data_IF_813177205057
#
_entry.id   IF_813177205057
#
_cell.length_a   1.000
_cell.length_b   1.000
_cell.length_c   1.000
_cell.angle_alpha   90.00
_cell.angle_beta   90.00
_cell.angle_gamma   90.00
#
_symmetry.space_group_name_H-M   'P 1'
#
loop_
_entity.id
_entity.type
_entity.pdbx_description
1 polymer ?
#
# COMPACT_ATOMS: atom_id res chain seq x y z
N UNK A 1 -23.23 -22.78 -10.11
CA UNK A 1 -22.24 -23.51 -9.57
C UNK A 1 -20.49 -22.87 -10.10
N UNK A 2 -20.56 -21.44 -8.91
CA UNK A 2 -18.95 -21.06 -9.39
C UNK A 2 -17.98 -21.88 -9.14
N UNK A 3 -17.17 -21.63 -9.86
CA UNK A 3 -16.01 -23.10 -9.54
C UNK A 3 -15.64 -22.34 -8.63
N UNK A 4 -15.10 -23.01 -7.83
CA UNK A 4 -14.01 -23.71 -6.52
C UNK A 4 -12.66 -23.53 -7.19
N UNK A 5 -11.95 -22.57 -8.07
CA UNK A 5 -10.85 -22.53 -8.18
C UNK A 5 -9.92 -22.64 -7.13
N UNK A 6 -9.25 -23.70 -6.87
CA UNK A 6 -8.62 -23.83 -5.90
C UNK A 6 -7.80 -23.24 -4.72
N UNK A 7 -8.43 -24.09 -3.29
CA UNK A 7 -8.39 -23.96 -1.77
C UNK A 7 -7.02 -24.46 -1.78
N UNK A 8 -5.74 -24.24 -2.33
CA UNK A 8 -4.23 -25.15 -2.00
C UNK A 8 -3.13 -24.61 -2.25
N UNK A 9 -3.66 -23.32 -3.08
CA UNK A 9 -2.01 -22.71 -3.23
C UNK A 9 -1.58 -21.13 -2.35
N UNK A 10 -2.68 -21.12 -1.23
CA UNK A 10 -1.80 -19.41 -0.96
C UNK A 10 -1.33 -20.10 0.72
N UNK A 11 -0.85 -20.85 0.84
CA UNK A 11 0.89 -21.30 1.76
C UNK A 11 1.98 -21.24 1.07
N UNK A 12 1.74 -20.75 0.17
CA UNK A 12 3.19 -20.80 -0.10
C UNK A 12 3.47 -19.03 -0.10
N UNK A 13 3.47 -18.12 0.86
CA UNK A 13 3.82 -17.26 1.02
C UNK A 13 5.30 -16.76 1.47
N UNK A 14 5.60 -16.26 0.18
CA UNK A 14 7.35 -16.79 -0.06
C UNK A 14 7.38 -15.52 1.51
N UNK A 15 8.18 -16.02 2.35
CA UNK A 15 9.32 -14.91 3.07
C UNK A 15 9.77 -14.29 2.62
N UNK A 16 9.47 -12.81 2.18
CA UNK A 16 10.09 -12.01 1.50
C UNK A 16 9.38 -10.70 2.77
N UNK A 17 9.84 -10.99 4.02
CA UNK A 17 9.73 -10.27 4.89
C UNK A 17 11.96 -10.00 5.07
N UNK A 18 11.85 -9.03 4.24
CA UNK A 18 13.36 -8.15 4.14
C UNK A 18 14.36 -8.58 3.01
N UNK A 19 13.49 -7.99 2.19
CA UNK A 19 14.62 -7.22 0.95
C UNK A 19 14.56 -5.88 1.52
N UNK A 20 15.08 -5.90 3.05
CA UNK A 20 15.43 -4.66 3.23
C UNK A 20 16.50 -4.18 1.97
N UNK A 21 15.96 -3.32 1.49
CA UNK A 21 17.38 -2.07 0.23
C UNK A 21 18.35 -2.17 1.42
N UNK A 22 19.40 -2.63 0.97
CA UNK A 22 21.24 -2.26 2.03
C UNK A 22 21.18 -0.64 1.92
N UNK A 23 21.05 0.03 2.71
CA UNK A 23 21.49 1.46 2.38
C UNK A 23 23.09 1.69 2.26
N UNK A 24 23.34 1.66 0.96
CA UNK A 24 24.68 1.95 1.27
C UNK A 24 24.87 3.37 0.85
N UNK A 25 25.39 4.42 2.44
CA UNK A 25 25.72 5.91 1.96
C UNK A 25 24.67 6.62 1.82
N UNK A 26 24.57 7.58 2.68
CA UNK A 26 23.88 8.71 2.73
C UNK A 26 24.98 9.61 1.91
N UNK A 27 24.01 9.71 0.63
CA UNK A 27 24.73 10.82 -0.54
C UNK A 27 24.03 12.27 0.12
N UNK A 28 24.67 13.16 0.40
CA UNK A 28 24.62 14.34 0.94
C UNK A 28 24.82 14.97 -0.46
N UNK A 29 23.49 14.90 -0.95
CA UNK A 29 22.93 16.65 -1.44
C UNK A 29 22.21 17.91 -0.65
N UNK A 30 22.89 18.61 -0.39
CA UNK A 30 22.59 19.86 -0.11
C UNK A 30 21.81 20.65 -0.97
N UNK A 31 20.57 20.90 -1.13
CA UNK A 31 20.06 22.26 -1.04
C UNK A 31 18.48 22.18 -1.04
N UNK A 32 18.20 23.88 -0.07
CA UNK A 32 17.33 23.82 0.73
C UNK A 32 16.12 23.46 -0.25
N UNK A 33 14.85 22.80 -0.26
CA UNK A 33 13.58 23.33 -0.58
C UNK A 33 12.63 22.70 0.53
N UNK A 34 12.74 23.75 1.64
CA UNK A 34 11.80 23.36 2.53
C UNK A 34 10.10 23.93 2.76
N UNK A 35 9.85 24.92 1.74
CA UNK A 35 8.52 25.14 0.66
C UNK A 35 8.32 24.57 -0.36
N UNK A 36 8.56 23.53 -1.06
CA UNK A 36 8.68 23.27 -2.80
C UNK A 36 6.57 22.87 -2.44
N UNK A 37 5.60 23.85 -3.69
CA UNK A 37 4.48 23.14 -3.68
C UNK A 37 4.84 21.70 -4.73
N UNK A 38 4.10 20.63 -3.88
CA UNK A 38 4.63 19.34 -5.20
C UNK A 38 3.63 19.54 -6.24
N UNK A 39 4.03 19.51 -7.61
CA UNK A 39 3.24 19.16 -8.90
C UNK A 39 2.17 18.25 -8.93
N UNK A 40 1.56 18.27 -9.82
CA UNK A 40 0.53 17.39 -10.09
C UNK A 40 0.65 16.23 -10.01
N UNK A 41 1.50 15.38 -10.72
CA UNK A 41 2.38 14.16 -10.59
C UNK A 41 3.11 13.94 -9.31
N UNK A 42 3.53 14.33 -8.89
CA UNK A 42 3.83 14.25 -7.67
C UNK A 42 2.98 13.95 -6.29
N UNK A 43 1.71 14.89 -6.91
CA UNK A 43 0.42 14.79 -5.90
C UNK A 43 -0.31 13.08 -5.93
N UNK A 44 -0.08 12.75 -7.14
CA UNK A 44 -0.48 11.45 -7.66
C UNK A 44 0.46 10.30 -6.89
N UNK A 45 1.58 10.22 -6.61
CA UNK A 45 2.50 9.66 -6.28
C UNK A 45 2.24 9.28 -4.71
N UNK A 46 1.81 10.56 -4.08
CA UNK A 46 1.15 10.23 -2.63
C UNK A 46 0.29 9.71 -2.23
N UNK A 47 -0.36 8.92 -3.07
CA UNK A 47 -1.18 7.68 -3.07
C UNK A 47 -0.53 6.38 -2.65
N UNK A 48 0.98 6.00 -3.31
CA UNK A 48 1.66 4.78 -3.27
C UNK A 48 2.88 5.29 -2.01
N UNK A 49 2.53 5.92 -0.82
CA UNK A 49 3.49 6.75 -0.22
C UNK A 49 3.96 5.71 1.13
N UNK A 50 2.51 4.66 1.41
CA UNK A 50 3.04 3.66 2.66
C UNK A 50 4.10 2.58 2.44
N UNK A 51 3.91 1.76 0.63
CA UNK A 51 5.01 1.08 0.49
C UNK A 51 5.84 1.63 -0.16
N UNK A 52 5.78 3.08 -1.11
CA UNK A 52 7.15 3.80 -1.74
C UNK A 52 7.58 4.06 -0.08
N UNK A 53 7.17 4.95 0.72
CA UNK A 53 8.32 5.43 1.99
C UNK A 53 9.01 3.82 2.55
N UNK A 54 8.28 2.80 2.56
CA UNK A 54 9.03 2.09 2.65
C UNK A 54 10.15 0.94 2.31
N UNK A 55 10.00 0.89 1.11
CA UNK A 55 10.80 0.63 0.08
C UNK A 55 12.10 2.24 -0.23
N UNK A 56 11.79 2.92 0.40
CA UNK A 56 12.79 4.62 0.10
C UNK A 56 12.84 4.78 -0.86
N UNK A 57 11.63 4.98 -1.58
CA UNK A 57 11.54 5.76 -3.46
C UNK A 57 11.29 6.93 -3.01
N UNK A 58 11.63 7.64 -3.98
CA UNK A 58 11.45 9.35 -3.75
C UNK A 58 9.79 9.56 -4.43
N UNK A 59 9.67 10.62 -4.14
CA UNK A 59 8.28 11.29 -5.32
C UNK A 59 8.36 12.28 -5.76
N UNK A 60 9.44 12.46 -6.17
CA UNK A 60 9.86 13.61 -7.19
C UNK A 60 9.84 13.16 -8.92
N UNK A 61 9.73 11.85 -8.56
CA UNK A 61 9.58 10.75 -10.51
C UNK A 61 9.41 10.19 -10.09
N UNK A 62 8.46 9.45 -11.36
CA UNK A 62 7.91 8.38 -12.31
C UNK A 62 8.96 7.05 -11.14
N UNK A 63 9.93 7.70 -12.08
CA UNK A 63 10.97 6.25 -12.31
C UNK A 63 11.73 6.10 -10.89
N UNK A 64 11.94 5.08 -10.26
CA UNK A 64 12.71 5.09 -9.02
C UNK A 64 14.11 4.56 -9.50
N UNK A 65 14.90 5.06 -8.45
CA UNK A 65 16.35 4.54 -8.52
C UNK A 65 16.77 3.59 -7.64
N UNK A 66 16.22 2.61 -7.22
CA UNK A 66 16.36 1.93 -6.65
C UNK A 66 16.70 0.79 -7.48
N UNK A 67 17.89 -0.34 -7.59
CA UNK A 67 18.56 -1.03 -7.93
C UNK A 67 17.18 -2.65 -7.93
N UNK A 68 17.09 -3.55 -8.50
CA UNK A 68 16.86 -4.98 -7.83
C UNK A 68 15.18 -4.86 -8.51
N UNK A 69 14.69 -3.69 -9.23
CA UNK A 69 13.15 -3.77 -9.85
C UNK A 69 12.46 -5.00 -9.90
N UNK A 70 13.33 -5.16 -10.54
CA UNK A 70 12.93 -6.50 -11.60
C UNK A 70 12.71 -7.74 -10.97
N UNK A 71 13.51 -8.21 -9.83
CA UNK A 71 14.01 -9.03 -8.94
C UNK A 71 13.08 -8.87 -7.99
N UNK A 72 12.34 -7.53 -7.46
CA UNK A 72 10.91 -7.13 -6.54
C UNK A 72 9.86 -7.49 -7.36
N UNK A 73 9.82 -7.35 -8.66
CA UNK A 73 8.54 -7.62 -9.40
C UNK A 73 7.98 -8.89 -9.28
N UNK A 74 9.72 -9.69 -9.68
CA UNK A 74 9.73 -10.94 -9.95
C UNK A 74 9.02 -11.97 -8.64
N UNK A 75 9.62 -11.62 -7.66
CA UNK A 75 9.50 -12.37 -6.40
C UNK A 75 8.20 -12.15 -5.84
N UNK A 76 7.76 -10.63 -5.49
CA UNK A 76 6.81 -10.38 -4.83
C UNK A 76 5.51 -9.93 -5.97
N UNK A 77 5.63 -10.52 -7.11
CA UNK A 77 4.64 -10.31 -7.89
C UNK A 77 4.23 -11.19 -8.90
N UNK A 78 5.15 -12.24 -9.07
CA UNK A 78 5.63 -12.72 -10.72
C UNK A 78 4.79 -11.97 -11.67
N UNK A 79 5.74 -10.86 -11.65
CA UNK A 79 5.70 -9.70 -13.08
C UNK A 79 7.09 -10.26 -13.23
N UNK A 80 7.47 -10.37 -14.64
CA UNK A 80 8.97 -10.88 -15.77
C UNK A 80 8.25 -10.14 -17.02
N UNK A 81 7.39 -9.53 -17.30
CA UNK A 81 6.79 -8.90 -18.93
C UNK A 81 5.97 -7.77 -18.78
N UNK A 82 5.64 -7.53 -19.91
CA UNK A 82 4.54 -6.26 -20.10
C UNK A 82 3.23 -7.11 -19.79
N UNK A 83 2.94 -8.56 -20.50
CA UNK A 83 1.87 -9.20 -20.26
C UNK A 83 1.53 -9.07 -19.10
N UNK A 84 2.51 -9.96 -17.85
CA UNK A 84 2.51 -10.45 -16.71
C UNK A 84 1.99 -8.85 -15.76
N UNK A 85 2.93 -7.96 -16.16
CA UNK A 85 2.66 -6.34 -15.82
C UNK A 85 1.07 -6.01 -15.33
N UNK A 86 0.89 -6.12 -16.76
CA UNK A 86 -0.70 -5.26 -17.23
C UNK A 86 -1.60 -6.50 -16.32
N UNK A 87 -1.39 -7.72 -16.33
CA UNK A 87 -2.03 -8.49 -15.45
C UNK A 87 -2.08 -8.35 -14.23
N UNK A 88 -1.05 -8.32 -13.26
CA UNK A 88 -1.15 -7.96 -11.88
C UNK A 88 -1.74 -6.37 -11.66
N UNK A 89 -1.68 -5.03 -13.02
CA UNK A 89 -2.33 -3.99 -12.08
C UNK A 89 -4.07 -4.18 -12.58
N UNK A 90 -4.01 -4.65 -13.84
CA UNK A 90 -5.04 -4.57 -13.92
C UNK A 90 -6.49 -5.77 -12.42
N UNK A 91 -5.80 -6.77 -12.21
CA UNK A 91 -5.79 -7.39 -11.04
C UNK A 91 -6.07 -6.57 -9.98
N UNK A 92 -5.21 -5.43 -9.29
CA UNK A 92 -5.10 -4.69 -8.57
C UNK A 92 -6.80 -3.78 -8.99
N UNK A 93 -6.77 -3.42 -9.97
CA UNK A 93 -7.95 -2.23 -10.41
C UNK A 93 -9.16 -2.78 -9.97
N UNK A 94 -8.95 -4.25 -10.44
CA UNK A 94 -10.91 -4.88 -10.54
C UNK A 94 -10.65 -5.49 -9.54
N UNK A 95 -10.35 -6.64 -8.88
CA UNK A 95 -10.46 -7.65 -7.71
C UNK A 95 -9.42 -7.20 -6.41
N UNK A 96 -8.18 -7.41 -6.78
CA UNK A 96 -7.15 -7.36 -5.91
C UNK A 96 -7.41 -8.35 -4.62
N UNK A 97 -6.15 -7.92 -3.15
CA UNK A 97 -6.62 -8.14 -2.24
C UNK A 97 -7.88 -8.19 -1.21
N UNK A 98 -8.35 -6.93 -1.72
CA UNK A 98 -9.75 -6.34 -1.09
C UNK A 98 -10.90 -7.00 -1.43
N UNK A 99 -10.90 -7.89 -1.95
CA UNK A 99 -12.26 -9.08 -2.68
C UNK A 99 -12.38 -9.26 -1.30
N UNK A 100 -11.51 -10.29 -0.87
CA UNK A 100 -11.98 -11.54 0.33
C UNK A 100 -11.74 -10.29 1.56
N UNK A 101 -10.85 -9.84 1.33
CA UNK A 101 -10.90 -9.11 2.43
C UNK A 101 -11.83 -7.95 3.33
N UNK A 102 -12.47 -7.43 2.30
CA UNK A 102 -13.28 -6.85 3.15
C UNK A 102 -14.83 -7.89 3.51
N UNK A 103 -14.83 -8.82 3.29
CA UNK A 103 -15.91 -9.61 3.94
C UNK A 103 -15.01 -10.14 5.36
N UNK A 104 -13.97 -10.46 5.65
CA UNK A 104 -12.82 -11.05 6.29
C UNK A 104 -13.13 -9.61 7.76
N UNK A 105 -13.17 -7.87 6.90
CA UNK A 105 -13.75 -6.90 7.48
C UNK A 105 -14.77 -6.73 8.52
N UNK A 106 -15.45 -6.58 7.40
CA UNK A 106 -16.97 -7.08 7.61
C UNK A 106 -17.53 -8.09 8.93
N UNK A 107 -16.84 -9.37 8.58
CA UNK A 107 -17.04 -10.23 10.28
C UNK A 107 -16.48 -9.44 11.43
N UNK A 108 -15.33 -9.07 11.49
CA UNK A 108 -14.52 -8.59 12.47
C UNK A 108 -14.97 -7.51 12.75
N UNK A 109 -15.94 -6.39 11.88
CA UNK A 109 -16.58 -5.11 12.17
C UNK A 109 -18.04 -5.59 13.41
N UNK A 110 -18.66 -6.60 12.64
CA UNK A 110 -19.75 -7.01 13.19
C UNK A 110 -19.90 -8.08 14.42
N UNK A 111 -18.64 -8.24 14.88
CA UNK A 111 -18.19 -9.33 15.80
C UNK A 111 -19.13 -10.38 15.77
N UNK A 112 -19.70 -10.90 14.97
CA UNK A 112 -20.28 -11.79 13.83
C UNK A 112 -19.29 -13.45 13.90
N UNK A 113 -19.68 -14.29 14.40
CA UNK A 113 -18.41 -15.12 14.00
C UNK A 113 -18.24 -15.68 12.89
N UNK A 114 -17.16 -16.00 11.93
CA UNK A 114 -17.32 -16.59 11.13
C UNK A 114 -15.93 -18.17 11.00
N UNK A 115 -16.51 -18.52 9.65
CA UNK A 115 -15.34 -19.85 9.26
C UNK A 115 -14.69 -19.52 8.58
N UNK A 116 -13.58 -18.55 8.77
CA UNK A 116 -12.28 -18.01 7.97
C UNK A 116 -11.40 -18.66 9.12
N UNK A 117 -9.82 -19.00 7.98
CA UNK A 117 -9.31 -19.82 8.48
C UNK A 117 -8.14 -18.83 9.40
N UNK A 118 -7.90 -18.87 10.27
CA UNK A 118 -7.03 -18.29 11.66
C UNK A 118 -7.52 -16.88 11.80
N UNK A 119 -9.03 -16.97 11.57
CA UNK A 119 -9.73 -15.36 12.12
C UNK A 119 -9.65 -14.80 13.63
N UNK A 120 -9.01 -15.52 14.25
CA UNK A 120 -8.81 -15.15 15.87
C UNK A 120 -7.31 -14.41 15.70
N UNK A 121 -6.02 -14.87 14.76
CA UNK A 121 -5.09 -14.43 14.39
C UNK A 121 -5.14 -12.85 14.19
N UNK A 122 -6.04 -13.14 12.90
CA UNK A 122 -6.13 -11.79 12.39
C UNK A 122 -7.01 -10.85 13.13
N UNK A 123 -8.16 -11.14 13.71
CA UNK A 123 -8.51 -10.54 15.12
C UNK A 123 -7.47 -9.51 16.11
N UNK A 124 -6.72 -10.66 16.34
CA UNK A 124 -5.59 -10.10 17.40
C UNK A 124 -4.67 -8.84 16.35
N UNK A 125 -4.37 -9.12 15.12
CA UNK A 125 -3.37 -8.27 14.41
C UNK A 125 -4.33 -7.07 13.89
N UNK A 126 -5.50 -6.91 13.63
CA UNK A 126 -6.81 -6.16 13.56
C UNK A 126 -6.59 -4.76 14.55
N UNK A 127 -6.77 -5.39 16.37
CA UNK A 127 -6.49 -5.20 17.24
C UNK A 127 -5.39 -4.45 17.47
N UNK A 128 -4.20 -5.68 17.44
CA UNK A 128 -2.94 -4.47 17.28
C UNK A 128 -2.73 -3.54 16.73
N UNK A 129 -3.29 -3.22 15.37
CA UNK A 129 -3.24 -2.14 14.52
C UNK A 129 -3.77 -1.02 14.92
N UNK A 130 -5.18 -1.62 15.52
CA UNK A 130 -6.17 -0.28 16.02
C UNK A 130 -5.48 0.35 17.25
N UNK A 131 -4.66 -0.62 18.23
CA UNK A 131 -4.32 0.17 19.35
C UNK A 131 -3.30 1.00 19.04
N UNK A 132 -2.21 0.24 18.00
CA UNK A 132 -0.63 1.11 17.95
C UNK A 132 -0.92 2.29 17.54
N UNK A 133 -1.85 1.88 16.21
CA UNK A 133 -1.95 3.46 15.81
C UNK A 133 -2.64 4.73 16.48
N UNK A 134 -3.55 4.37 17.52
CA UNK A 134 -4.32 5.54 18.36
C UNK A 134 -2.65 5.66 19.73
N UNK A 135 -2.29 4.34 20.13
CA UNK A 135 -0.83 4.64 20.97
C UNK A 135 0.13 5.63 20.34
N UNK A 136 0.67 5.29 18.86
CA UNK A 136 1.84 6.15 18.37
C UNK A 136 1.26 6.91 17.63
N UNK A 137 0.59 6.96 16.29
CA UNK A 137 0.17 8.35 15.36
C UNK A 137 -0.97 8.97 16.32
N UNK A 138 -1.58 9.09 17.18
CA UNK A 138 -2.45 9.61 17.93
C UNK A 138 -4.02 9.94 17.07
N UNK A 139 -4.15 8.85 16.39
CA UNK A 139 -5.08 8.76 15.62
C UNK A 139 -6.71 8.74 16.60
N UNK A 140 -7.54 8.96 15.91
CA UNK A 140 -9.05 9.26 17.13
C UNK A 140 -9.78 8.33 16.66
N UNK A 141 -10.96 7.29 17.50
CA UNK A 141 -12.13 6.38 17.06
C UNK A 141 -12.93 7.09 15.80
N UNK A 142 -12.91 8.37 15.55
CA UNK A 142 -13.63 8.78 14.39
C UNK A 142 -12.96 8.26 12.96
N UNK A 143 -11.89 8.43 12.89
CA UNK A 143 -11.14 8.09 11.66
C UNK A 143 -11.52 6.53 11.21
N UNK A 144 -11.15 5.84 12.30
CA UNK A 144 -11.69 4.25 12.34
C UNK A 144 -12.80 3.57 11.79
N UNK A 145 -13.54 4.72 12.44
CA UNK A 145 -15.60 4.08 12.24
C UNK A 145 -15.79 4.52 10.75
N UNK A 146 -15.16 5.53 10.02
CA UNK A 146 -15.07 6.40 8.91
C UNK A 146 -14.41 5.05 7.53
N UNK A 147 -13.77 4.16 8.44
CA UNK A 147 -12.95 3.45 7.14
C UNK A 147 -14.63 1.96 6.93
N UNK A 148 -14.84 2.20 5.44
CA UNK A 148 -15.74 0.90 5.13
C UNK A 148 -14.72 -0.18 4.45
N UNK A 149 -13.83 -0.02 3.90
CA UNK A 149 -13.37 -0.68 3.24
C UNK A 149 -11.79 -1.23 3.49
N UNK A 150 -10.98 -2.04 3.15
CA UNK A 150 -9.66 -2.42 3.02
C UNK A 150 -8.82 -2.27 2.00
N UNK A 151 -9.81 -1.36 1.07
CA UNK A 151 -9.14 -1.36 -0.79
C UNK A 151 -8.11 -0.44 -0.24
N UNK A 152 -7.53 0.65 0.26
CA UNK A 152 -6.06 1.40 0.33
C UNK A 152 -4.97 0.20 0.12
N UNK A 153 -5.08 -0.76 0.61
CA UNK A 153 -3.93 -1.71 0.76
C UNK A 153 -3.61 -2.22 -1.01
N UNK A 154 -4.72 -2.21 -1.78
CA UNK A 154 -4.37 -2.42 -3.31
C UNK A 154 -4.38 -1.26 -4.08
N UNK A 155 -4.74 0.16 -3.38
CA UNK A 155 -4.70 1.14 -4.04
C UNK A 155 -3.26 1.70 -3.57
N UNK A 156 -2.42 1.45 -2.87
CA UNK A 156 -1.12 1.91 -2.53
C UNK A 156 -0.16 1.01 -3.69
N UNK A 157 -0.18 -0.35 -3.60
CA UNK A 157 0.50 -1.33 -4.41
C UNK A 157 -0.05 -0.69 -5.52
N UNK A 158 -1.07 -0.81 -6.29
CA UNK A 158 -1.38 -0.03 -7.62
C UNK A 158 -0.29 1.06 -8.10
N UNK A 159 -0.34 1.82 -7.65
CA UNK A 159 0.65 3.19 -7.96
C UNK A 159 2.02 2.40 -7.36
N UNK A 160 2.45 1.72 -6.66
CA UNK A 160 4.06 1.51 -6.06
C UNK A 160 4.42 0.39 -7.35
N UNK A 161 3.68 -0.64 -7.29
CA UNK A 161 3.69 -1.40 -8.91
C UNK A 161 4.21 -0.87 -10.40
N UNK A 162 2.81 -0.03 -10.18
CA UNK A 162 2.83 0.82 -12.16
C UNK A 162 4.26 1.58 -12.18
N UNK A 163 5.23 1.97 -10.73
CA UNK A 163 6.09 2.69 -10.64
C UNK A 163 7.09 1.78 -11.08
N UNK A 164 7.12 0.42 -10.64
CA UNK A 164 8.48 -0.38 -10.45
C UNK A 164 8.05 -1.16 -12.35
N UNK A 165 6.99 -1.39 -12.79
CA UNK A 165 6.33 -1.64 -13.79
C UNK A 165 7.44 -0.78 -14.70
N UNK A 166 7.30 0.36 -15.07
CA UNK A 166 7.39 1.50 -15.37
C UNK A 166 9.13 1.30 -15.71
N UNK A 167 9.84 1.21 -14.20
CA UNK A 167 11.01 1.43 -13.63
C UNK A 167 11.91 0.34 -14.40
N UNK A 168 11.23 -0.70 -14.26
CA UNK A 168 11.56 -2.22 -15.37
C UNK A 168 11.51 -1.95 -16.63
N UNK A 169 11.48 -1.20 -17.12
CA UNK A 169 11.09 -0.89 -18.78
C UNK A 169 9.95 -2.14 -19.64
N UNK A 170 9.10 -2.22 -18.81
CA UNK A 170 7.59 -3.24 -18.97
C UNK A 170 6.75 -2.74 -19.00
N UNK A 171 6.64 -1.35 -18.95
CA UNK A 171 5.54 -0.82 -19.14
C UNK A 171 6.23 0.78 -19.37
N UNK A 172 4.98 1.63 -20.87
CA UNK A 172 5.36 2.79 -20.98
C UNK A 172 5.18 3.80 -19.77
N UNK A 173 5.32 5.29 -19.87
CA UNK A 173 5.13 6.29 -18.96
C UNK A 173 3.88 6.67 -19.12
N UNK A 174 2.85 6.75 -19.82
CA UNK A 174 1.76 6.84 -20.07
C UNK A 174 0.47 5.53 -19.59
N UNK A 175 0.91 4.28 -19.60
CA UNK A 175 0.06 3.01 -19.27
C UNK A 175 0.47 3.41 -17.85
N UNK A 176 1.61 3.50 -16.83
CA UNK A 176 1.97 4.00 -15.68
C UNK A 176 0.99 4.85 -14.79
N UNK A 177 1.06 6.10 -15.49
CA UNK A 177 0.14 7.26 -14.77
C UNK A 177 -1.21 7.05 -15.34
N UNK A 178 -1.65 6.29 -16.38
CA UNK A 178 -3.04 5.40 -16.34
C UNK A 178 -3.52 4.79 -14.97
N UNK A 179 -2.79 3.93 -14.60
CA UNK A 179 -2.61 2.98 -13.53
C UNK A 179 -2.83 3.73 -11.88
N UNK A 180 -1.97 5.14 -12.12
CA UNK A 180 -1.83 5.98 -11.34
C UNK A 180 -2.93 6.37 -10.98
N UNK A 181 -3.53 6.81 -11.94
CA UNK A 181 -4.73 7.93 -11.94
C UNK A 181 -6.09 7.24 -11.34
N UNK A 182 -6.06 5.33 -11.83
CA UNK A 182 -6.80 4.49 -11.03
C UNK A 182 -7.17 4.44 -9.86
N UNK A 183 -5.94 4.21 -9.35
CA UNK A 183 -5.27 4.49 -7.87
C UNK A 183 -6.07 5.55 -7.11
N UNK A 184 -5.71 6.71 -7.66
CA UNK A 184 -6.37 8.34 -6.79
C UNK A 184 -7.84 8.34 -7.21
N UNK A 185 -8.12 7.99 -8.37
CA UNK A 185 -9.54 7.84 -8.26
C UNK A 185 -10.23 6.72 -7.37
N UNK A 186 -9.59 5.33 -6.88
CA UNK A 186 -9.82 4.45 -6.06
C UNK A 186 -9.99 4.89 -4.64
N UNK A 187 -9.01 5.92 -4.41
CA UNK A 187 -8.55 6.18 -3.06
C UNK A 187 -9.91 7.55 -2.96
N UNK A 188 -9.86 8.73 -3.71
CA UNK A 188 -10.46 9.47 -3.88
C UNK A 188 -12.28 9.18 -3.11
N UNK A 189 -12.90 7.76 -4.26
CA UNK A 189 -14.18 6.76 -4.06
C UNK A 189 -14.38 6.78 -2.35
N UNK A 190 -12.75 6.08 -1.78
CA UNK A 190 -13.47 5.87 -0.19
C UNK A 190 -13.21 5.79 0.52
N UNK A 191 -12.36 6.93 0.57
CA UNK A 191 -12.22 7.76 1.89
C UNK A 191 -12.01 9.14 1.69
N UNK A 192 -11.66 10.05 3.09
CA UNK A 192 -11.51 11.34 2.98
C UNK A 192 -10.42 11.88 3.26
N UNK A 193 -9.48 11.89 4.10
CA UNK A 193 -8.50 11.89 4.63
C UNK A 193 -6.83 10.52 4.73
N UNK A 194 -5.65 11.10 4.43
CA UNK A 194 -4.92 10.37 4.56
C UNK A 194 -4.71 9.65 5.75
N UNK A 195 -5.67 9.88 6.59
CA UNK A 195 -5.76 8.78 8.42
C UNK A 195 -6.51 7.51 7.75
N UNK A 196 -7.57 7.92 7.71
CA UNK A 196 -9.17 6.70 6.94
C UNK A 196 -8.03 5.83 6.01
N UNK A 197 -7.14 6.62 4.88
CA UNK A 197 -6.17 5.90 3.64
C UNK A 197 -5.30 4.68 4.72
N UNK A 198 -4.52 5.50 5.74
CA UNK A 198 -3.18 4.61 6.52
C UNK A 198 -4.03 3.65 7.31
N UNK A 199 -5.30 3.93 7.89
CA UNK A 199 -5.86 3.26 8.53
C UNK A 199 -6.08 1.78 7.70
N UNK A 200 -7.09 2.06 6.40
CA UNK A 200 -7.37 1.06 5.99
C UNK A 200 -6.21 0.51 4.85
N UNK A 201 -5.22 1.08 4.74
CA UNK A 201 -3.78 -0.07 4.30
C UNK A 201 -3.34 -0.94 5.48
N UNK A 202 -3.80 -0.67 6.39
CA UNK A 202 -2.98 -1.16 8.13
C UNK A 202 -4.01 -2.43 8.18
N UNK A 203 -5.12 -2.25 8.20
CA UNK A 203 -6.17 -3.33 7.71
C UNK A 203 -6.25 -4.12 6.94
N UNK A 204 -6.08 -3.78 5.76
CA UNK A 204 -5.58 -4.66 4.22
C UNK A 204 -3.99 -5.80 4.83
N UNK A 205 -3.13 -4.93 4.95
CA UNK A 205 -1.78 -6.10 5.59
C UNK A 205 -2.21 -6.71 6.73
N UNK A 206 -3.03 -6.69 7.45
CA UNK A 206 -3.36 -7.19 8.82
C UNK A 206 -4.64 -8.35 8.25
N UNK A 207 -5.59 -8.23 7.22
CA UNK A 207 -6.27 -8.68 7.10
C UNK A 207 -6.09 -9.84 5.88
N UNK A 208 -5.25 -9.35 5.11
CA UNK A 208 -4.95 -10.15 3.44
C UNK A 208 -3.79 -11.01 3.91
N UNK A 209 -2.88 -10.21 4.86
CA UNK A 209 -1.86 -11.06 5.04
C UNK A 209 -1.17 -11.17 5.99
N UNK A 210 -1.89 -10.96 6.99
CA UNK A 210 -1.54 -11.82 8.54
C UNK A 210 -0.40 -10.77 9.05
N UNK A 211 -0.18 -9.64 8.25
CA UNK A 211 1.08 -8.82 8.74
C UNK A 211 0.84 -7.95 9.85
N UNK A 212 2.05 -7.39 10.64
CA UNK A 212 1.98 -7.11 11.94
C UNK A 212 2.17 -5.58 11.47
N UNK A 213 1.27 -4.92 12.23
CA UNK A 213 1.22 -3.58 12.14
C UNK A 213 2.84 -2.68 12.43
N UNK A 214 3.88 -3.55 13.09
CA UNK A 214 4.92 -3.12 13.36
C UNK A 214 6.24 -2.40 12.44
N UNK A 215 5.42 -3.34 11.17
CA UNK A 215 5.91 -2.83 9.57
C UNK A 215 5.62 -2.59 9.10
N UNK A 216 4.32 -1.72 9.19
CA UNK A 216 4.28 -0.11 8.22
C UNK A 216 4.04 1.19 10.01
N UNK A 217 4.34 1.05 11.22
CA UNK A 217 4.03 1.72 12.20
C UNK A 217 5.47 3.01 11.80
N UNK A 218 6.48 2.59 11.38
CA UNK A 218 7.68 3.89 11.18
C UNK A 218 7.23 4.47 10.07
N UNK A 219 6.60 4.06 8.50
CA UNK A 219 6.21 4.78 8.12
C UNK A 219 5.26 5.75 7.79
N UNK A 220 4.04 5.26 9.07
CA UNK A 220 2.86 5.81 9.55
C UNK A 220 3.56 7.17 10.00
N UNK A 221 4.29 6.92 11.09
CA UNK A 221 5.18 8.14 11.75
C UNK A 221 6.05 8.96 10.83
N UNK A 222 6.56 8.19 9.68
CA UNK A 222 7.79 9.11 8.92
C UNK A 222 6.88 9.96 8.04
N UNK A 223 5.52 9.31 7.69
CA UNK A 223 4.05 10.34 6.81
C UNK A 223 3.69 11.49 7.60
N UNK A 224 3.27 10.84 8.54
CA UNK A 224 2.18 12.06 9.65
C UNK A 224 3.05 13.01 10.53
N UNK A 225 4.31 13.10 11.02
CA UNK A 225 4.85 13.27 11.97
C UNK A 225 5.96 14.50 11.16
N UNK A 226 7.12 13.89 10.38
CA UNK A 226 7.74 14.61 9.43
C UNK A 226 7.25 15.68 8.68
N UNK A 227 7.22 16.97 8.78
CA UNK A 227 7.34 18.23 8.37
C UNK A 227 7.44 18.40 6.83
N UNK A 228 8.48 17.40 6.39
CA UNK A 228 9.13 17.44 4.81
C UNK A 228 8.54 16.07 4.23
N UNK A 229 7.45 15.46 4.99
CA UNK A 229 6.53 14.18 4.59
C UNK A 229 5.99 14.65 3.16
N UNK A 230 5.63 13.62 2.03
CA UNK A 230 5.03 13.80 0.82
C UNK A 230 3.62 14.40 1.36
N UNK A 231 2.75 13.93 2.30
CA UNK A 231 1.80 14.28 3.03
C UNK A 231 1.26 15.64 3.92
N UNK A 232 2.55 15.97 4.13
CA UNK A 232 2.29 17.08 4.89
C UNK A 232 2.05 18.31 3.61
N UNK A 233 2.62 17.85 2.76
CA UNK A 233 2.94 18.71 1.10
C UNK A 233 1.36 18.47 0.37
N UNK A 234 0.84 17.80 0.68
CA UNK A 234 -0.34 17.31 -0.16
C UNK A 234 -1.99 16.70 0.89
N UNK A 235 -2.63 17.62 0.38
CA UNK A 235 -3.77 17.06 0.52
C UNK A 235 -4.46 15.91 0.19
N UNK A 236 -5.59 14.98 1.17
CA UNK A 236 -6.23 13.91 0.15
C UNK A 236 -6.90 14.06 -0.72
N UNK A 237 -8.17 15.31 -0.64
CA UNK A 237 -8.56 15.56 -1.50
C UNK A 237 -8.67 16.93 -2.00
#
# INVERSE_FOLDING_TARGET
MKNLRKLSSIVVAWLISSILFVSCASSNSSSSKKNEVLNEKQRLLAYGAVLSSRNNMAFDELKTTNEGVKEVLKEGWDVTSKETAIEALEWLVNEGHREEADEVYNVIKSGEGGNYPDLNKTIQLYDKANSTMKAQLGFKDESFNNVKTVAAWDTDRLVTVARWSYSADYITEEEAWNYINKAVSMAKSSFNSWEEYYISCAYGRAIAYEGDIDELIGTGKALFKNSDSVWKKCNFK
#
